data_IF_372964482386
#
_entry.id   IF_372964482386
#
_cell.length_a   1.000
_cell.length_b   1.000
_cell.length_c   1.000
_cell.angle_alpha   90.00
_cell.angle_beta   90.00
_cell.angle_gamma   90.00
#
_symmetry.space_group_name_H-M   'P 1'
#
loop_
_entity.id
_entity.type
_entity.pdbx_description
1 polymer ?
#
# COMPACT_ATOMS: atom_id res chain seq x y z
N UNK A 1 44.81 64.73 11.79
CA UNK A 1 45.48 63.80 10.56
C UNK A 1 44.94 62.12 10.37
N UNK A 2 43.67 62.58 10.58
CA UNK A 2 42.98 61.43 10.03
C UNK A 2 42.02 61.84 9.03
N UNK A 3 42.41 61.36 7.64
CA UNK A 3 40.89 61.24 7.04
C UNK A 3 41.66 61.16 5.44
N UNK A 4 42.36 60.48 4.64
CA UNK A 4 43.13 60.11 3.54
C UNK A 4 43.02 58.53 3.23
N UNK A 5 42.88 57.86 4.74
CA UNK A 5 43.60 56.22 4.38
C UNK A 5 42.00 55.51 4.35
N UNK A 6 41.08 55.66 5.14
CA UNK A 6 39.94 55.38 5.25
C UNK A 6 38.86 55.04 4.11
N UNK A 7 39.30 56.15 3.13
CA UNK A 7 38.04 56.36 1.71
C UNK A 7 38.62 54.98 0.81
N UNK A 8 39.67 54.70 0.63
CA UNK A 8 40.53 53.71 -0.27
C UNK A 8 39.81 52.28 -0.09
N UNK A 9 39.72 52.02 0.95
CA UNK A 9 39.44 50.40 1.43
C UNK A 9 37.73 50.68 1.55
N UNK A 10 37.04 51.47 1.57
CA UNK A 10 35.70 51.30 1.44
C UNK A 10 35.50 51.32 -0.32
N UNK A 11 36.02 52.12 -1.03
CA UNK A 11 35.87 52.19 -2.77
C UNK A 11 36.29 50.53 -3.31
N UNK A 12 37.18 49.79 -2.59
CA UNK A 12 37.66 48.51 -3.13
C UNK A 12 36.68 47.65 -2.61
N UNK A 13 35.69 47.80 -1.84
CA UNK A 13 34.44 47.16 -1.30
C UNK A 13 33.43 47.25 -1.85
N UNK A 14 33.07 48.37 -3.15
CA UNK A 14 32.27 48.70 -3.79
C UNK A 14 31.94 47.93 -5.33
N UNK A 15 33.33 47.03 -5.69
CA UNK A 15 33.44 47.05 -6.93
C UNK A 15 33.33 45.04 -7.48
N UNK A 16 32.93 44.57 -5.39
CA UNK A 16 32.76 43.56 -5.95
C UNK A 16 31.41 43.07 -5.86
N UNK A 17 30.40 43.92 -5.81
CA UNK A 17 28.97 43.78 -6.70
C UNK A 17 29.64 43.50 -8.12
N UNK A 18 29.57 42.09 -8.33
CA UNK A 18 29.06 41.26 -9.30
C UNK A 18 27.98 41.34 -9.83
N UNK A 19 27.78 42.25 -10.80
CA UNK A 19 26.08 42.03 -10.99
C UNK A 19 25.89 40.77 -12.03
N UNK A 20 25.07 39.99 -11.07
CA UNK A 20 24.89 38.67 -11.37
C UNK A 20 24.33 38.83 -13.13
N UNK A 21 23.89 40.09 -13.86
CA UNK A 21 23.47 40.55 -15.01
C UNK A 21 23.79 39.54 -16.45
N UNK A 22 25.21 38.84 -15.95
CA UNK A 22 25.83 38.50 -17.44
C UNK A 22 25.81 36.70 -17.02
N UNK A 23 25.08 35.97 -16.39
CA UNK A 23 24.58 34.56 -16.31
C UNK A 23 23.85 34.40 -18.00
N UNK A 24 24.85 34.10 -19.37
CA UNK A 24 24.45 33.76 -20.12
C UNK A 24 23.12 32.94 -20.01
N UNK A 25 22.06 33.58 -20.19
CA UNK A 25 20.43 32.45 -20.02
C UNK A 25 20.78 30.99 -20.48
N UNK A 26 21.23 30.08 -20.02
CA UNK A 26 20.85 28.54 -21.03
C UNK A 26 19.92 29.27 -21.69
N UNK A 27 19.71 28.73 -22.82
CA UNK A 27 18.85 28.74 -23.84
C UNK A 27 17.78 28.16 -23.29
N UNK A 28 16.60 28.54 -23.48
CA UNK A 28 15.44 27.81 -23.09
C UNK A 28 15.09 26.25 -24.07
N UNK A 29 15.14 24.92 -23.05
CA UNK A 29 15.06 23.92 -23.80
C UNK A 29 13.74 23.69 -24.44
N UNK A 30 12.98 24.26 -24.21
CA UNK A 30 11.36 24.67 -24.84
C UNK A 30 10.89 26.07 -24.62
N UNK A 31 9.95 25.90 -25.86
CA UNK A 31 9.34 27.28 -26.12
C UNK A 31 7.92 26.98 -26.13
N UNK A 32 7.14 28.55 -26.71
CA UNK A 32 5.57 28.22 -26.59
C UNK A 32 4.56 27.75 -25.50
N UNK A 33 5.24 27.10 -24.39
CA UNK A 33 4.54 26.61 -22.96
C UNK A 33 3.50 26.47 -22.86
N UNK A 34 2.38 26.23 -22.62
CA UNK A 34 0.99 26.09 -22.75
C UNK A 34 0.48 24.81 -21.17
N UNK A 35 -0.24 24.96 -20.62
CA UNK A 35 -0.71 24.12 -19.58
C UNK A 35 -2.41 23.67 -20.09
N UNK A 36 -2.70 22.79 -20.44
CA UNK A 36 -4.44 22.68 -20.23
C UNK A 36 -4.86 22.74 -19.26
N UNK A 37 -5.87 23.32 -19.12
CA UNK A 37 -6.74 23.69 -17.77
C UNK A 37 -6.40 24.20 -16.45
N UNK A 38 -5.19 25.41 -16.96
CA UNK A 38 -4.16 25.79 -15.68
C UNK A 38 -4.82 26.57 -14.44
N UNK A 39 -5.99 27.46 -15.32
CA UNK A 39 -6.79 27.99 -14.03
C UNK A 39 -7.75 27.24 -13.55
N UNK A 40 -7.65 26.08 -13.69
CA UNK A 40 -8.37 24.81 -12.68
C UNK A 40 -8.20 24.28 -10.91
N UNK A 41 -8.58 23.72 -10.44
CA UNK A 41 -7.96 22.66 -9.15
C UNK A 41 -8.07 21.15 -10.06
N UNK A 42 -6.77 20.61 -9.85
CA UNK A 42 -7.33 19.35 -10.18
C UNK A 42 -7.17 17.89 -8.95
N UNK A 43 -7.87 17.47 -9.50
CA UNK A 43 -7.83 16.24 -8.20
C UNK A 43 -6.76 15.39 -8.33
N UNK A 44 -6.00 15.04 -7.42
CA UNK A 44 -5.19 14.09 -7.44
C UNK A 44 -5.43 12.93 -8.33
N UNK A 45 -4.20 12.36 -9.06
CA UNK A 45 -4.37 11.46 -10.21
C UNK A 45 -5.06 12.23 -11.64
N UNK A 46 -5.67 13.35 -11.71
CA UNK A 46 -5.84 14.08 -12.75
C UNK A 46 -4.86 14.29 -13.86
N UNK A 47 -5.20 14.00 -15.29
CA UNK A 47 -4.21 14.44 -16.30
C UNK A 47 -4.22 15.44 -16.22
N UNK A 48 -2.99 16.10 -16.21
CA UNK A 48 -2.15 17.36 -16.59
C UNK A 48 -1.06 17.31 -17.44
N UNK A 49 -1.82 18.48 -18.94
CA UNK A 49 -1.02 18.36 -20.20
C UNK A 49 -0.13 19.14 -20.41
N UNK A 50 1.00 19.77 -20.65
CA UNK A 50 1.98 20.00 -21.08
C UNK A 50 2.50 20.29 -22.54
N UNK A 51 2.13 21.53 -23.12
CA UNK A 51 2.46 21.52 -25.14
C UNK A 51 3.73 22.28 -25.06
N UNK A 52 4.95 22.16 -25.55
CA UNK A 52 5.54 22.93 -25.49
C UNK A 52 6.02 22.58 -27.50
N UNK A 53 7.68 23.57 -27.77
CA UNK A 53 7.73 23.13 -28.26
C UNK A 53 9.39 22.73 -28.21
N UNK A 54 9.91 21.81 -29.16
CA UNK A 54 11.39 21.52 -28.49
C UNK A 54 11.33 20.25 -27.42
N UNK A 55 10.55 19.57 -27.35
CA UNK A 55 10.53 18.70 -26.24
C UNK A 55 11.03 17.67 -26.93
N UNK A 56 11.98 16.44 -25.89
CA UNK A 56 13.04 15.48 -26.35
C UNK A 56 12.03 14.30 -25.72
N UNK A 57 12.51 13.14 -26.24
CA UNK A 57 12.53 11.82 -25.49
C UNK A 57 13.50 11.86 -24.58
N UNK A 58 12.91 11.44 -22.61
CA UNK A 58 13.50 11.47 -22.00
C UNK A 58 13.58 12.71 -21.18
N UNK A 59 13.04 13.64 -21.66
CA UNK A 59 12.63 14.84 -20.59
C UNK A 59 11.28 14.65 -19.72
N UNK A 60 12.13 14.94 -18.87
CA UNK A 60 10.95 14.14 -17.45
C UNK A 60 9.96 15.78 -17.09
N UNK A 61 9.46 15.81 -15.91
CA UNK A 61 8.65 16.83 -15.25
C UNK A 61 8.76 16.51 -14.09
N UNK A 62 9.18 17.85 -13.23
CA UNK A 62 10.11 17.80 -11.73
C UNK A 62 8.54 18.88 -11.05
N UNK A 63 8.45 18.58 -10.46
CA UNK A 63 7.44 19.11 -8.69
C UNK A 63 7.95 19.27 -8.14
N UNK A 64 7.55 20.97 -7.56
CA UNK A 64 7.79 21.69 -6.04
C UNK A 64 6.56 21.99 -5.86
N UNK A 65 6.30 20.96 -4.96
CA UNK A 65 5.25 20.98 -3.99
C UNK A 65 4.88 22.03 -3.11
N UNK A 66 4.16 23.00 -2.86
CA UNK A 66 3.76 23.92 -1.18
C UNK A 66 2.19 23.79 -0.98
N UNK A 67 2.32 23.57 0.60
CA UNK A 67 0.97 23.68 1.32
C UNK A 67 0.88 24.63 2.33
N UNK A 68 -0.17 25.54 2.33
CA UNK A 68 0.20 26.17 3.75
C UNK A 68 -0.05 25.38 5.03
N UNK A 69 0.59 25.92 5.98
CA UNK A 69 0.46 25.58 7.89
C UNK A 69 -0.18 26.35 8.05
N UNK A 70 -1.05 25.55 8.53
CA UNK A 70 -2.44 26.48 9.24
C UNK A 70 -1.12 27.22 10.66
N UNK A 71 -1.24 28.46 11.75
CA UNK A 71 -1.10 28.32 12.65
C UNK A 71 0.46 28.26 13.04
N UNK A 72 1.40 28.63 12.06
CA UNK A 72 3.06 28.43 11.95
C UNK A 72 3.27 30.19 11.36
N UNK A 73 3.39 30.73 12.14
CA UNK A 73 4.05 32.34 12.01
C UNK A 73 5.75 32.48 11.54
N UNK A 74 5.99 31.29 11.67
CA UNK A 74 7.86 31.45 11.28
C UNK A 74 7.92 30.75 10.18
N UNK A 75 7.00 29.37 9.66
CA UNK A 75 7.33 28.72 8.53
C UNK A 75 5.54 28.62 8.02
N UNK A 76 5.32 29.69 7.02
CA UNK A 76 4.14 30.34 6.48
C UNK A 76 3.44 28.40 5.74
N UNK A 77 4.61 28.04 5.00
CA UNK A 77 3.94 27.20 3.86
C UNK A 77 4.70 25.76 4.11
N UNK A 78 4.30 24.48 4.41
CA UNK A 78 5.28 23.13 4.22
C UNK A 78 5.58 23.26 2.52
N UNK A 79 6.51 22.59 1.90
CA UNK A 79 7.40 22.15 0.56
C UNK A 79 7.60 20.49 0.59
N UNK A 80 7.75 19.79 -0.77
CA UNK A 80 8.15 18.87 -1.07
C UNK A 80 8.87 19.51 -2.54
N UNK A 81 10.41 19.17 -2.63
CA UNK A 81 10.68 19.80 -3.80
C UNK A 81 11.44 18.69 -4.60
N UNK A 82 11.38 18.71 -5.92
CA UNK A 82 12.07 17.96 -6.51
C UNK A 82 11.28 16.42 -7.33
N UNK A 83 10.35 16.48 -6.86
CA UNK A 83 9.25 15.33 -6.64
C UNK A 83 8.84 14.79 -8.48
N UNK A 84 9.36 13.86 -8.64
CA UNK A 84 9.19 13.30 -9.99
C UNK A 84 7.87 12.90 -10.36
N UNK A 85 7.45 13.51 -11.48
CA UNK A 85 5.46 13.42 -11.40
C UNK A 85 5.90 11.81 -12.70
N UNK A 86 4.34 11.38 -12.42
CA UNK A 86 4.03 9.76 -12.96
C UNK A 86 3.33 10.72 -14.48
N UNK A 87 4.11 10.42 -15.30
CA UNK A 87 4.33 10.53 -17.10
C UNK A 87 3.79 9.46 -17.37
N UNK A 88 2.40 9.69 -18.21
CA UNK A 88 1.46 8.80 -19.13
C UNK A 88 1.72 8.84 -20.01
N UNK A 89 2.11 10.25 -20.90
CA UNK A 89 2.16 10.47 -22.06
C UNK A 89 3.02 10.98 -22.72
N UNK A 90 4.03 11.04 -23.56
CA UNK A 90 5.21 11.84 -24.17
C UNK A 90 5.44 11.67 -25.54
N UNK A 91 5.29 13.27 -26.39
CA UNK A 91 5.12 13.02 -27.65
C UNK A 91 6.24 14.01 -27.82
N UNK A 92 6.65 14.52 -28.74
CA UNK A 92 7.62 15.87 -29.60
C UNK A 92 7.02 16.83 -28.66
N UNK A 93 5.63 17.36 -29.19
CA UNK A 93 4.75 18.60 -28.85
C UNK A 93 4.19 18.82 -27.36
N UNK A 94 4.32 17.46 -26.74
CA UNK A 94 2.89 17.12 -25.15
C UNK A 94 3.90 16.65 -24.34
N UNK A 95 3.81 16.23 -23.15
CA UNK A 95 4.03 16.16 -22.24
C UNK A 95 2.80 15.88 -21.39
N UNK A 96 2.38 14.42 -21.00
CA UNK A 96 0.64 14.17 -19.88
C UNK A 96 1.32 13.54 -18.69
N UNK A 97 1.39 14.34 -17.60
CA UNK A 97 1.24 13.60 -16.29
C UNK A 97 0.24 13.24 -15.36
N UNK A 98 0.30 12.51 -14.22
CA UNK A 98 -0.98 12.68 -13.17
C UNK A 98 -0.39 14.05 -12.52
N UNK A 99 -1.69 14.61 -11.94
CA UNK A 99 -1.69 16.05 -11.19
C UNK A 99 -1.35 14.90 -9.45
N UNK A 100 -0.18 15.23 -8.61
CA UNK A 100 0.40 14.81 -7.96
C UNK A 100 -0.20 14.78 -6.25
N UNK A 101 -0.49 13.43 -5.67
CA UNK A 101 -1.68 13.05 -4.59
C UNK A 101 -0.79 12.82 -3.57
N UNK A 102 -1.00 12.60 -1.92
CA UNK A 102 -0.38 12.90 -0.78
C UNK A 102 0.15 13.95 -0.08
N UNK A 103 -0.07 15.06 -0.57
CA UNK A 103 -0.21 16.04 0.37
C UNK A 103 -1.65 17.06 0.31
N UNK A 104 -1.03 17.81 1.09
CA UNK A 104 -2.83 18.68 1.31
C UNK A 104 -3.19 19.51 0.13
N UNK A 105 -4.26 20.28 0.27
CA UNK A 105 -4.53 21.05 -1.08
C UNK A 105 -2.93 22.38 -1.66
N UNK A 106 -2.48 22.30 -2.37
CA UNK A 106 -1.24 22.70 -3.06
C UNK A 106 -1.27 23.48 -4.00
N UNK A 107 -0.06 24.40 -4.17
CA UNK A 107 -0.08 24.98 -5.18
C UNK A 107 1.35 24.22 -5.80
N UNK A 108 1.55 23.44 -7.18
CA UNK A 108 2.60 22.90 -7.01
C UNK A 108 3.31 23.85 -8.48
N UNK A 109 4.43 23.94 -8.46
CA UNK A 109 5.50 24.44 -9.69
C UNK A 109 6.34 23.56 -10.27
N UNK A 110 5.73 23.57 -11.72
CA UNK A 110 6.21 22.28 -12.87
C UNK A 110 7.65 23.07 -13.52
N UNK A 111 8.69 22.05 -13.65
CA UNK A 111 9.96 22.36 -14.23
C UNK A 111 10.11 20.99 -15.42
N UNK A 112 10.47 21.19 -16.45
CA UNK A 112 10.90 20.59 -17.23
C UNK A 112 12.54 20.06 -16.90
N UNK A 113 12.40 18.55 -16.44
CA UNK A 113 14.15 18.45 -16.50
C UNK A 113 14.68 17.78 -17.79
N UNK A 114 16.19 18.12 -18.41
CA UNK A 114 16.66 17.81 -19.34
C UNK A 114 18.15 17.90 -18.57
N UNK A 115 18.79 16.39 -18.93
CA UNK A 115 20.12 16.10 -18.47
C UNK A 115 20.34 17.16 -17.26
N UNK A 116 19.39 16.85 -16.47
CA UNK A 116 20.12 17.12 -14.77
C UNK A 116 19.59 18.85 -14.80
N UNK A 117 19.40 19.72 -15.54
CA UNK A 117 19.57 21.05 -15.50
C UNK A 117 17.52 20.93 -15.91
N UNK A 118 16.83 21.92 -15.14
CA UNK A 118 15.70 22.52 -14.62
C UNK A 118 15.47 23.80 -16.22
N UNK A 119 14.07 23.51 -16.43
CA UNK A 119 13.50 24.92 -16.78
C UNK A 119 11.99 24.95 -16.49
N UNK A 120 11.82 25.76 -15.92
CA UNK A 120 10.49 26.15 -15.20
C UNK A 120 9.28 25.98 -16.44
N UNK A 121 7.78 25.39 -16.69
CA UNK A 121 6.65 25.35 -17.33
C UNK A 121 5.58 25.84 -16.51
N UNK A 122 5.55 26.78 -15.29
CA UNK A 122 4.51 27.31 -15.14
C UNK A 122 3.99 26.62 -13.57
N UNK A 123 2.70 27.19 -13.25
CA UNK A 123 1.98 26.26 -11.99
C UNK A 123 0.97 25.82 -12.19
N UNK A 124 0.16 24.74 -11.29
CA UNK A 124 -1.39 24.28 -11.43
C UNK A 124 -1.86 24.74 -9.94
N UNK A 125 -2.77 24.39 -9.42
CA UNK A 125 -3.34 24.36 -8.23
C UNK A 125 -3.99 22.60 -8.17
N UNK A 126 -3.56 21.79 -7.11
CA UNK A 126 -4.25 20.54 -6.72
C UNK A 126 -5.02 20.53 -5.89
N UNK A 127 -6.12 20.15 -4.90
CA UNK A 127 -6.98 19.54 -4.39
C UNK A 127 -6.14 18.73 -3.31
N UNK A 128 -6.84 18.45 -2.21
CA UNK A 128 -6.28 17.64 -1.03
C UNK A 128 -6.45 16.29 -1.55
N UNK A 129 -5.31 15.78 -1.36
CA UNK A 129 -4.55 13.80 -1.50
C UNK A 129 -4.26 13.88 -0.26
N UNK A 130 -4.37 13.52 1.14
CA UNK A 130 -3.86 13.25 1.72
C UNK A 130 -4.85 12.27 2.17
N UNK A 131 -3.83 10.96 2.99
CA UNK A 131 -4.90 9.42 3.10
C UNK A 131 -5.73 9.96 4.34
N UNK A 132 -7.14 9.47 4.11
CA UNK A 132 -8.24 9.48 5.13
C UNK A 132 -7.60 9.36 6.29
N UNK A 133 -8.31 9.94 7.25
CA UNK A 133 -8.21 9.47 9.25
C UNK A 133 -8.31 8.01 8.85
N UNK A 134 -9.76 7.31 9.34
CA UNK A 134 -10.07 6.23 9.31
C UNK A 134 -9.65 6.11 7.97
N UNK A 135 -9.89 4.48 8.35
CA UNK A 135 -9.38 3.61 6.90
C UNK A 135 -11.25 3.11 6.36
N UNK A 136 -10.87 2.52 5.06
CA UNK A 136 -11.98 2.16 4.18
C UNK A 136 -11.82 0.46 4.25
N UNK A 137 -12.87 -0.27 4.41
CA UNK A 137 -13.23 -1.64 3.80
C UNK A 137 -12.92 -1.33 2.27
N UNK A 138 -11.80 -2.54 1.55
CA UNK A 138 -12.10 -2.73 0.64
C UNK A 138 -11.74 -3.95 0.50
N UNK A 139 -12.97 -4.53 -1.10
CA UNK A 139 -13.18 -5.83 -1.27
C UNK A 139 -12.51 -5.82 -2.55
N UNK A 140 -11.62 -6.97 -2.86
CA UNK A 140 -10.82 -7.39 -4.26
C UNK A 140 -11.44 -8.75 -4.71
N UNK A 141 -12.04 -8.34 -5.88
CA UNK A 141 -12.95 -9.57 -6.83
C UNK A 141 -11.77 -9.90 -7.38
N UNK A 142 -11.53 -11.16 -7.66
CA UNK A 142 -10.23 -11.32 -8.35
C UNK A 142 -10.48 -13.14 -8.60
N UNK A 143 -9.50 -14.36 -9.42
CA UNK A 143 -9.45 -15.15 -9.41
C UNK A 143 -10.41 -16.34 -8.66
N UNK A 144 -9.45 -15.90 -7.31
CA UNK A 144 -10.27 -17.10 -6.32
C UNK A 144 -11.54 -16.70 -5.84
N UNK A 145 -12.57 -15.70 -6.52
CA UNK A 145 -14.13 -15.33 -5.66
C UNK A 145 -14.58 -16.44 -6.41
N UNK A 146 -15.80 -17.14 -5.54
CA UNK A 146 -16.48 -18.21 -6.12
C UNK A 146 -18.00 -18.10 -6.96
N UNK A 147 -18.41 -17.23 -6.92
CA UNK A 147 -19.54 -16.53 -7.83
C UNK A 147 -19.37 -15.60 -9.22
N UNK A 148 -18.03 -15.84 -10.30
CA UNK A 148 -17.28 -15.00 -11.09
C UNK A 148 -18.14 -15.24 -12.03
N UNK A 149 -18.85 -15.30 -12.70
CA UNK A 149 -19.24 -14.93 -14.41
C UNK A 149 -19.83 -13.69 -14.37
N UNK A 150 -20.32 -13.40 -13.37
CA UNK A 150 -21.39 -12.05 -13.33
C UNK A 150 -20.49 -10.83 -12.76
N UNK A 151 -19.58 -10.37 -12.38
CA UNK A 151 -19.11 -9.43 -11.59
C UNK A 151 -17.32 -9.38 -11.60
N UNK A 152 -17.38 -8.33 -12.81
CA UNK A 152 -15.98 -8.05 -13.50
C UNK A 152 -15.22 -7.74 -11.90
N UNK A 153 -13.96 -8.02 -12.31
CA UNK A 153 -12.33 -8.15 -11.51
C UNK A 153 -12.21 -6.81 -10.74
N UNK A 154 -12.09 -6.60 -9.78
CA UNK A 154 -11.66 -5.12 -9.28
C UNK A 154 -11.44 -4.82 -8.09
N UNK A 155 -10.84 -3.66 -7.77
CA UNK A 155 -11.18 -3.03 -6.63
C UNK A 155 -12.28 -2.41 -6.34
N UNK A 156 -13.15 -2.82 -4.87
CA UNK A 156 -14.26 -1.83 -4.68
C UNK A 156 -13.83 -1.26 -3.54
N UNK A 157 -14.40 0.40 -2.62
CA UNK A 157 -14.43 0.55 -1.49
C UNK A 157 -15.61 0.39 -0.54
N UNK A 158 -15.68 0.14 0.10
CA UNK A 158 -16.88 0.39 1.28
C UNK A 158 -16.08 1.04 2.36
N UNK A 159 -17.88 2.35 2.69
CA UNK A 159 -17.59 3.08 3.69
C UNK A 159 -18.04 2.25 4.81
N UNK A 160 -16.81 2.31 6.36
CA UNK A 160 -17.29 1.71 7.21
C UNK A 160 -18.74 2.27 8.08
N UNK A 161 -18.89 3.50 8.18
CA UNK A 161 -19.98 4.01 8.64
C UNK A 161 -21.24 3.92 7.55
N UNK A 162 -21.07 4.51 6.51
CA UNK A 162 -22.54 4.42 5.62
C UNK A 162 -23.26 3.19 4.91
N UNK A 163 -21.79 2.60 4.68
CA UNK A 163 -22.21 1.30 3.77
C UNK A 163 -21.70 1.55 2.85
N UNK A 164 -21.67 2.51 1.77
CA UNK A 164 -22.02 2.90 0.84
C UNK A 164 -20.80 2.58 0.06
N UNK A 165 -21.03 1.78 -1.24
CA UNK A 165 -20.02 1.02 -1.97
C UNK A 165 -19.96 1.63 -3.13
N UNK A 166 -18.58 1.97 -3.74
CA UNK A 166 -17.98 2.94 -5.12
C UNK A 166 -16.99 1.68 -5.49
N UNK A 167 -16.45 1.86 -7.08
CA UNK A 167 -15.75 1.09 -7.67
C UNK A 167 -14.93 1.88 -7.58
N UNK A 168 -13.32 1.62 -7.13
CA UNK A 168 -11.98 1.75 -7.70
C UNK A 168 -11.71 1.69 -8.71
N UNK A 169 -11.31 0.52 -9.25
CA UNK A 169 -10.40 -0.21 -10.77
C UNK A 169 -11.94 -1.34 -11.36
N UNK A 170 -11.92 -1.41 -12.33
CA UNK A 170 -11.96 -2.23 -12.79
C UNK A 170 -10.72 -3.20 -13.79
N UNK A 171 -10.12 -4.82 -13.79
CA UNK A 171 -9.36 -4.69 -14.11
C UNK A 171 -9.66 -5.39 -15.68
N UNK A 172 -8.35 -5.30 -16.09
CA UNK A 172 -8.82 -6.21 -17.73
C UNK A 172 -9.04 -7.56 -18.13
N UNK A 173 -9.84 -7.65 -18.96
CA UNK A 173 -9.45 -9.43 -19.42
C UNK A 173 -7.87 -10.08 -19.23
N UNK A 174 -7.88 -11.05 -18.24
CA UNK A 174 -6.80 -11.86 -18.60
C UNK A 174 -5.91 -11.12 -17.05
N UNK A 175 -6.68 -9.65 -16.33
CA UNK A 175 -5.67 -9.69 -15.60
C UNK A 175 -6.05 -9.88 -13.88
N UNK A 176 -5.52 -10.03 -13.01
CA UNK A 176 -5.79 -10.61 -12.01
C UNK A 176 -4.83 -9.83 -10.57
N UNK A 177 -5.83 -9.63 -9.37
CA UNK A 177 -4.55 -9.33 -8.40
C UNK A 177 -5.38 -10.05 -7.45
N UNK A 178 -4.18 -10.25 -6.34
CA UNK A 178 -4.52 -11.27 -5.11
C UNK A 178 -3.67 -11.45 -4.10
N UNK A 179 -3.85 -11.66 -2.89
CA UNK A 179 -2.90 -11.87 -1.75
C UNK A 179 -2.81 -9.80 -1.34
N UNK A 180 -4.08 -9.56 -1.56
CA UNK A 180 -4.12 -8.26 -1.55
C UNK A 180 -3.51 -7.36 0.26
N UNK A 181 -2.88 -6.55 0.68
CA UNK A 181 -2.09 -5.92 1.46
C UNK A 181 -2.29 -4.07 1.63
N UNK A 182 -2.83 -3.95 2.73
CA UNK A 182 -2.31 -2.10 2.77
C UNK A 182 -0.57 -1.73 2.92
N UNK A 183 -0.36 -1.11 2.20
CA UNK A 183 1.09 -0.44 2.92
C UNK A 183 1.28 0.58 3.51
N UNK A 184 0.65 0.69 4.98
CA UNK A 184 0.53 1.25 5.90
C UNK A 184 1.15 3.00 5.94
N UNK A 185 0.31 3.62 5.69
CA UNK A 185 0.25 5.40 5.78
C UNK A 185 0.49 5.81 4.70
N UNK A 186 0.46 4.76 3.28
CA UNK A 186 0.89 5.30 2.01
C UNK A 186 -0.92 5.51 0.93
N UNK A 187 -1.56 4.94 1.60
CA UNK A 187 -3.17 4.58 0.79
C UNK A 187 -2.58 4.11 -0.48
N UNK A 188 -1.67 2.84 0.09
CA UNK A 188 -1.69 2.19 -1.83
C UNK A 188 -1.98 -0.05 -1.14
N UNK A 189 -2.47 0.16 -1.86
CA UNK A 189 -2.54 -1.46 -1.91
C UNK A 189 -1.67 -2.21 -2.84
N UNK A 190 -1.15 -2.83 -1.76
CA UNK A 190 0.19 -4.05 -3.02
C UNK A 190 -0.58 -5.51 -2.94
N UNK A 191 0.07 -6.34 -3.40
CA UNK A 191 -0.70 -7.49 -3.94
C UNK A 191 0.41 -8.27 -5.15
N UNK A 192 -0.15 -9.58 -5.40
CA UNK A 192 0.22 -9.64 -6.65
C UNK A 192 -0.33 -10.00 -7.88
N UNK A 193 0.40 -9.16 -8.97
CA UNK A 193 -0.73 -8.81 -9.87
C UNK A 193 -0.17 -9.82 -11.21
N UNK A 194 -1.55 -10.77 -11.75
CA UNK A 194 -0.58 -11.09 -12.91
C UNK A 194 -1.17 -10.37 -14.12
N UNK A 195 -0.55 -10.35 -15.23
CA UNK A 195 -0.90 -9.43 -16.36
C UNK A 195 0.32 -9.91 -17.31
N UNK A 196 -0.37 -9.94 -18.63
CA UNK A 196 0.00 -10.79 -20.00
C UNK A 196 0.61 -12.12 -19.51
N UNK A 197 0.22 -12.84 -19.05
CA UNK A 197 1.40 -14.14 -18.43
C UNK A 197 2.28 -13.84 -17.32
N UNK A 198 2.51 -13.03 -16.93
CA UNK A 198 3.79 -12.69 -15.76
C UNK A 198 2.92 -12.29 -14.75
N UNK A 199 3.89 -12.48 -13.30
CA UNK A 199 3.47 -11.84 -12.23
C UNK A 199 4.57 -11.20 -11.42
N UNK A 200 3.87 -9.78 -11.07
CA UNK A 200 4.44 -8.85 -10.35
C UNK A 200 3.86 -8.75 -9.11
N UNK A 201 5.12 -8.03 -8.10
CA UNK A 201 4.36 -7.61 -6.88
C UNK A 201 4.05 -6.14 -6.87
N UNK A 202 2.60 -5.57 -7.38
CA UNK A 202 2.51 -4.57 -7.75
C UNK A 202 1.65 -3.44 -6.72
N UNK A 203 1.33 -1.99 -6.73
CA UNK A 203 0.66 -0.95 -6.22
C UNK A 203 -0.31 -0.65 -6.51
N UNK A 204 -1.43 -0.43 -6.08
CA UNK A 204 -2.38 0.60 -6.59
C UNK A 204 -2.38 1.78 -6.05
N UNK A 205 -2.13 2.83 -6.00
CA UNK A 205 -2.16 4.20 -5.50
C UNK A 205 -4.08 4.78 -5.08
N UNK A 206 -4.47 4.70 -4.19
CA UNK A 206 -5.98 4.86 -4.07
C UNK A 206 -6.20 6.55 -4.11
N UNK A 207 -4.88 7.18 -3.94
CA UNK A 207 -5.14 8.33 -3.93
C UNK A 207 -4.89 8.87 -5.61
N UNK A 208 -4.07 8.81 -6.51
CA UNK A 208 -3.91 8.86 -7.77
C UNK A 208 -4.22 7.81 -8.65
N UNK A 209 -4.73 7.13 -8.47
CA UNK A 209 -5.64 6.17 -9.26
C UNK A 209 -4.82 5.74 -10.16
N UNK A 210 -3.90 4.80 -9.82
CA UNK A 210 -2.89 3.92 -11.21
C UNK A 210 -1.95 3.36 -10.51
N UNK A 211 -1.53 2.08 -11.05
CA UNK A 211 -0.13 0.49 -10.13
C UNK A 211 0.98 1.34 -10.63
N UNK A 212 1.59 1.40 -9.18
CA UNK A 212 2.90 1.77 -9.52
C UNK A 212 3.52 1.03 -8.99
N UNK A 213 5.33 1.12 -9.60
CA UNK A 213 5.97 0.67 -8.64
C UNK A 213 5.84 -1.22 -9.07
N UNK A 214 5.82 -1.78 -10.24
CA UNK A 214 6.14 -3.35 -10.69
C UNK A 214 7.60 -3.70 -10.60
N UNK A 215 7.09 -4.74 -9.32
CA UNK A 215 8.88 -5.34 -9.23
C UNK A 215 8.25 -6.76 -9.91
N UNK A 216 8.88 -7.35 -10.84
CA UNK A 216 9.21 -8.81 -10.74
C UNK A 216 10.09 -9.82 -10.04
N UNK A 217 8.86 -9.99 -8.99
CA UNK A 217 9.58 -10.78 -7.65
C UNK A 217 8.95 -12.17 -7.80
N UNK A 218 9.40 -13.23 -7.42
CA UNK A 218 9.44 -14.68 -7.64
C UNK A 218 8.24 -14.65 -6.06
N UNK A 219 7.37 -13.68 -5.68
CA UNK A 219 7.01 -13.71 -4.87
C UNK A 219 5.67 -14.87 -4.48
N UNK A 220 5.39 -14.96 -3.38
CA UNK A 220 4.77 -16.23 -3.14
C UNK A 220 3.07 -16.19 -2.79
N UNK A 221 3.38 -15.11 -1.10
CA UNK A 221 2.30 -14.37 -0.09
C UNK A 221 2.96 -13.17 0.03
N UNK A 222 2.38 -12.41 0.57
CA UNK A 222 2.26 -11.46 1.34
C UNK A 222 2.10 -11.66 3.06
N UNK A 223 2.65 -10.66 3.53
CA UNK A 223 2.63 -10.70 4.95
C UNK A 223 2.77 -9.48 5.77
N UNK A 224 2.02 -9.22 6.51
CA UNK A 224 1.35 -7.47 7.19
C UNK A 224 1.79 -7.37 8.50
N UNK A 225 2.15 -6.46 9.09
CA UNK A 225 1.98 -5.71 10.45
C UNK A 225 1.02 -4.66 10.29
N UNK A 226 0.70 -3.92 11.24
CA UNK A 226 0.43 -2.11 11.44
C UNK A 226 0.84 -1.04 10.62
N UNK A 227 2.48 -1.49 10.61
CA UNK A 227 3.60 -0.77 10.30
C UNK A 227 3.80 -1.00 8.77
N UNK A 228 4.43 -2.31 8.94
CA UNK A 228 4.97 -3.01 7.72
C UNK A 228 3.87 -3.91 6.85
N UNK A 229 4.58 -3.71 5.88
CA UNK A 229 3.99 -5.15 4.96
C UNK A 229 5.29 -5.51 3.92
N UNK A 230 5.84 -6.86 3.63
CA UNK A 230 6.62 -8.01 3.28
C UNK A 230 6.04 -8.69 2.14
N UNK A 231 6.86 -8.81 1.46
CA UNK A 231 6.71 -9.90 0.35
C UNK A 231 7.39 -11.24 0.74
N UNK A 232 7.37 -12.74 0.67
CA UNK A 232 7.99 -13.81 0.94
C UNK A 232 8.35 -14.36 -0.43
N UNK A 233 9.26 -14.62 -0.67
CA UNK A 233 9.80 -14.73 -2.13
C UNK A 233 10.46 -16.08 -2.12
N UNK A 234 10.80 -16.83 -3.55
CA UNK A 234 12.06 -17.69 -3.44
C UNK A 234 13.27 -16.75 -3.68
N UNK A 235 14.44 -17.25 -2.85
CA UNK A 235 15.68 -17.27 -3.44
C UNK A 235 16.91 -18.13 -3.67
N UNK A 236 15.26 -19.21 -4.02
CA UNK A 236 16.15 -20.18 -4.92
C UNK A 236 15.40 -21.67 -4.59
N UNK A 237 15.74 -22.64 -4.86
CA UNK A 237 14.83 -23.86 -5.00
C UNK A 237 14.35 -24.29 -3.85
N UNK A 238 14.76 -24.01 -2.38
CA UNK A 238 14.28 -24.65 -1.17
C UNK A 238 14.82 -23.48 -0.50
N UNK A 239 15.05 -22.23 -0.48
CA UNK A 239 15.21 -21.15 0.16
C UNK A 239 14.19 -20.23 -0.17
N UNK A 240 13.53 -19.45 1.33
CA UNK A 240 12.88 -18.62 1.14
C UNK A 240 13.47 -17.28 1.93
N UNK A 241 13.15 -15.80 1.13
CA UNK A 241 13.81 -14.60 1.58
C UNK A 241 12.31 -13.98 1.90
N UNK A 242 12.20 -12.97 2.79
CA UNK A 242 11.35 -12.29 2.75
C UNK A 242 11.87 -10.07 2.64
N UNK A 243 10.91 -9.85 1.90
CA UNK A 243 11.65 -8.29 1.40
C UNK A 243 10.57 -7.38 1.70
N UNK A 244 10.80 -6.44 2.53
CA UNK A 244 10.05 -5.08 2.99
C UNK A 244 9.06 -4.99 1.49
N UNK A 245 8.28 -4.44 1.83
CA UNK A 245 7.45 -3.51 0.39
C UNK A 245 7.51 -2.17 0.79
N UNK A 246 8.11 -1.34 0.95
CA UNK A 246 8.49 0.31 0.98
C UNK A 246 7.71 0.89 -0.54
N UNK A 247 7.02 1.47 -0.33
CA UNK A 247 6.41 2.57 -1.29
C UNK A 247 7.34 3.73 -0.85
N UNK A 248 8.68 4.29 -1.08
CA UNK A 248 9.23 5.67 -1.20
C UNK A 248 8.22 5.90 -2.31
N UNK A 249 7.49 6.76 -1.71
CA UNK A 249 6.78 7.60 -2.62
C UNK A 249 7.23 8.44 -4.07
N UNK A 250 8.23 8.93 -3.59
CA UNK A 250 9.15 9.27 -4.68
C UNK A 250 10.87 9.14 -4.84
N UNK A 251 11.42 7.97 -4.18
CA UNK A 251 13.14 7.35 -4.21
C UNK A 251 13.25 6.01 -5.01
N UNK A 252 13.89 5.81 -5.84
CA UNK A 252 13.83 4.27 -6.29
C UNK A 252 15.00 3.96 -4.63
N UNK A 253 14.33 2.94 -4.21
CA UNK A 253 15.34 2.69 -3.09
C UNK A 253 16.15 1.38 -3.64
N UNK A 254 16.85 1.45 -4.51
CA UNK A 254 17.90 0.31 -4.70
C UNK A 254 18.97 0.35 -4.08
N UNK A 255 18.80 0.09 -2.68
CA UNK A 255 19.54 -0.47 -1.63
C UNK A 255 19.28 -2.03 -2.04
N UNK A 256 20.48 -2.97 -1.96
CA UNK A 256 20.92 -4.30 -1.52
C UNK A 256 19.81 -4.36 -0.29
N UNK A 257 19.28 -5.45 0.23
CA UNK A 257 19.21 -5.56 1.64
C UNK A 257 20.43 -6.00 2.38
N UNK A 258 20.80 -4.90 3.38
CA UNK A 258 22.23 -5.28 3.94
C UNK A 258 22.11 -6.82 4.48
N UNK A 259 20.79 -7.23 4.70
CA UNK A 259 20.97 -8.84 4.92
C UNK A 259 19.88 -9.28 4.16
N UNK A 260 19.99 -10.10 3.56
CA UNK A 260 18.48 -11.12 3.14
C UNK A 260 18.28 -12.07 3.97
N UNK A 261 17.33 -12.35 4.55
CA UNK A 261 17.15 -13.95 5.18
C UNK A 261 17.03 -14.91 4.23
N UNK A 262 17.58 -15.81 4.85
CA UNK A 262 17.64 -17.33 4.08
C UNK A 262 16.97 -18.52 5.03
N UNK A 263 16.10 -18.68 5.01
CA UNK A 263 14.79 -19.64 5.31
C UNK A 263 14.65 -20.77 4.65
N UNK A 264 15.52 -21.68 5.10
CA UNK A 264 15.04 -23.47 4.59
C UNK A 264 13.51 -23.70 4.80
N UNK A 265 12.76 -23.76 3.83
CA UNK A 265 11.65 -24.67 3.19
C UNK A 265 11.74 -25.47 3.95
N UNK A 266 10.25 -26.08 5.26
CA UNK A 266 10.76 -27.63 5.43
C UNK A 266 10.20 -28.70 4.55
N UNK A 267 10.27 -29.62 4.80
CA UNK A 267 10.43 -30.96 3.99
C UNK A 267 9.52 -31.11 3.84
N UNK A 268 9.31 -31.54 2.62
CA UNK A 268 7.80 -31.76 1.92
C UNK A 268 6.55 -30.22 1.46
N UNK A 269 7.33 -29.18 2.19
CA UNK A 269 6.28 -27.58 1.51
C UNK A 269 6.29 -27.47 0.77
N UNK A 270 5.41 -27.14 -0.45
CA UNK A 270 5.63 -26.71 -1.27
C UNK A 270 5.35 -25.32 -1.38
N UNK A 271 5.60 -24.52 -1.82
CA UNK A 271 6.41 -22.79 -1.98
C UNK A 271 4.63 -22.12 -2.24
N UNK A 272 4.41 -22.77 -3.75
CA UNK A 272 2.86 -22.57 -4.21
C UNK A 272 1.80 -23.09 -3.11
N UNK A 273 2.08 -23.87 -2.10
CA UNK A 273 0.89 -24.49 -0.89
C UNK A 273 0.55 -22.82 0.02
N UNK A 274 1.33 -21.81 -0.03
CA UNK A 274 1.37 -20.92 0.55
C UNK A 274 0.57 -19.43 0.29
N UNK A 275 0.24 -19.74 -0.99
CA UNK A 275 -0.20 -18.76 -2.40
C UNK A 275 -1.69 -18.32 -1.82
N UNK A 276 -2.22 -19.09 -1.19
CA UNK A 276 -3.90 -19.00 -0.67
C UNK A 276 -4.73 -18.02 -0.24
N UNK A 277 -3.99 -17.39 0.91
CA UNK A 277 -4.30 -16.04 1.92
C UNK A 277 -2.91 -15.80 2.14
N UNK A 278 -2.84 -14.49 2.45
CA UNK A 278 -1.97 -13.37 3.13
C UNK A 278 -1.71 -13.93 4.43
N UNK A 279 -0.40 -14.05 4.63
CA UNK A 279 0.02 -14.02 5.82
C UNK A 279 0.00 -12.77 7.06
N UNK A 280 0.38 -12.96 8.12
CA UNK A 280 0.01 -11.57 9.20
C UNK A 280 1.58 -11.70 9.96
N UNK A 281 2.23 -10.43 10.17
CA UNK A 281 3.35 -10.32 11.16
C UNK A 281 2.42 -10.06 12.47
N UNK A 282 2.79 -10.87 13.49
CA UNK A 282 2.23 -10.85 14.74
C UNK A 282 3.42 -11.25 15.91
N UNK A 283 3.48 -9.86 16.63
CA UNK A 283 4.78 -9.59 17.45
C UNK A 283 6.26 -10.65 16.73
N UNK A 284 7.08 -10.93 16.36
CA UNK A 284 7.81 -11.71 16.79
C UNK A 284 7.87 -12.62 15.36
N UNK A 285 6.78 -13.21 15.02
CA UNK A 285 6.16 -14.04 13.98
C UNK A 285 5.49 -13.79 13.13
N UNK A 286 5.85 -14.56 11.88
CA UNK A 286 4.93 -14.73 10.36
C UNK A 286 4.17 -15.70 10.51
N UNK A 287 2.94 -15.75 10.63
CA UNK A 287 1.98 -16.44 10.38
C UNK A 287 1.05 -16.54 8.79
N UNK A 288 1.05 -17.90 8.47
CA UNK A 288 0.64 -18.70 7.30
C UNK A 288 -0.06 -19.84 7.03
N UNK A 289 -0.20 -19.86 6.25
CA UNK A 289 -1.20 -21.30 5.95
C UNK A 289 -0.99 -22.05 4.88
N UNK A 290 -0.42 -23.06 4.69
CA UNK A 290 -0.40 -23.80 3.64
C UNK A 290 -1.22 -24.98 3.42
N UNK A 291 -2.26 -25.04 2.09
CA UNK A 291 -3.07 -25.18 1.30
C UNK A 291 -2.67 -26.95 0.53
N UNK A 292 -2.49 -27.92 2.04
CA UNK A 292 -2.03 -29.09 1.12
C UNK A 292 -2.55 -29.89 -0.35
N UNK A 293 -3.76 -29.29 -0.30
CA UNK A 293 -4.71 -29.82 -2.14
C UNK A 293 -5.13 -31.39 -1.72
N UNK A 294 -5.71 -31.81 -0.25
CA UNK A 294 -6.14 -32.49 -0.07
C UNK A 294 -7.51 -32.44 0.96
N UNK A 295 -7.94 -31.26 1.15
CA UNK A 295 -8.90 -30.91 1.87
C UNK A 295 -8.38 -30.92 3.43
N UNK A 296 -7.23 -30.17 3.63
CA UNK A 296 -6.44 -30.10 4.87
C UNK A 296 -5.30 -28.71 4.68
N UNK A 297 -5.08 -28.03 5.80
CA UNK A 297 -4.51 -27.03 5.54
C UNK A 297 -3.62 -26.96 6.94
N UNK A 298 -2.34 -26.72 6.57
CA UNK A 298 -0.93 -26.69 7.86
C UNK A 298 -0.64 -25.13 8.35
N UNK A 299 -0.84 -25.00 9.15
CA UNK A 299 -0.55 -23.82 9.82
C UNK A 299 1.34 -23.86 9.57
N UNK A 300 1.43 -22.49 9.55
CA UNK A 300 2.79 -22.39 9.10
C UNK A 300 3.41 -21.24 9.90
N UNK A 301 4.53 -20.98 10.59
CA UNK A 301 5.10 -20.31 11.38
C UNK A 301 6.64 -19.70 10.96
N UNK A 302 7.17 -18.68 10.88
CA UNK A 302 7.92 -17.94 10.75
C UNK A 302 9.01 -17.39 11.95
N UNK A 303 9.70 -17.95 12.75
CA UNK A 303 10.13 -16.95 13.83
C UNK A 303 11.60 -16.07 13.28
N UNK A 304 11.16 -14.75 13.36
CA UNK A 304 11.61 -13.53 12.33
C UNK A 304 13.30 -13.95 12.72
N UNK A 305 13.72 -14.07 14.24
CA UNK A 305 14.91 -13.68 14.66
C UNK A 305 15.72 -14.38 14.90
N UNK A 306 15.06 -15.81 14.81
CA UNK A 306 15.68 -17.21 14.56
C UNK A 306 16.08 -17.00 12.59
N UNK A 307 15.33 -17.06 11.88
CA UNK A 307 14.69 -16.90 10.77
C UNK A 307 15.00 -18.57 10.37
N UNK A 308 13.66 -18.57 11.02
CA UNK A 308 13.16 -20.26 11.13
C UNK A 308 11.88 -20.34 10.76
N UNK A 309 11.66 -21.33 9.51
CA UNK A 309 10.23 -21.89 9.84
C UNK A 309 9.74 -23.24 9.93
N UNK A 310 8.45 -22.92 10.66
CA UNK A 310 7.86 -24.21 11.08
C UNK A 310 6.67 -24.79 10.24
N UNK A 311 6.60 -25.81 9.68
CA UNK A 311 5.34 -26.49 9.08
C UNK A 311 4.36 -27.33 10.11
N UNK A 312 3.17 -27.22 10.49
CA UNK A 312 2.64 -27.88 11.74
C UNK A 312 1.83 -29.14 11.25
N UNK A 313 1.48 -29.80 11.88
CA UNK A 313 0.51 -30.89 11.77
C UNK A 313 -0.73 -30.70 10.92
N UNK A 314 -1.43 -31.11 9.68
CA UNK A 314 -2.45 -30.96 9.15
C UNK A 314 -3.53 -30.85 9.97
N UNK A 315 -4.28 -29.31 9.37
CA UNK A 315 -5.92 -29.63 9.81
C UNK A 315 -6.50 -30.17 8.82
N UNK A 316 -7.67 -30.65 9.35
CA UNK A 316 -9.00 -30.72 7.92
C UNK A 316 -9.96 -29.44 8.20
N UNK A 317 -9.60 -28.91 6.91
CA UNK A 317 -10.48 -27.69 6.76
C UNK A 317 -10.99 -27.18 5.26
N UNK A 318 -12.20 -26.42 5.42
CA UNK A 318 -11.66 -25.45 3.80
C UNK A 318 -11.61 -24.81 4.03
N UNK A 319 -10.95 -23.82 4.97
CA UNK A 319 -10.04 -22.68 5.12
C UNK A 319 -8.94 -22.81 6.21
N UNK A 320 -7.45 -22.00 6.08
CA UNK A 320 -7.04 -21.37 7.11
C UNK A 320 -6.74 -20.15 7.03
N UNK A 321 -7.00 -19.14 7.65
CA UNK A 321 -6.73 -17.88 7.30
C UNK A 321 -5.93 -17.37 8.70
N UNK A 322 -4.83 -17.07 8.42
CA UNK A 322 -3.87 -16.04 9.46
C UNK A 322 -4.55 -14.99 9.52
N UNK A 323 -4.85 -14.59 11.12
CA UNK A 323 -5.50 -13.21 11.46
C UNK A 323 -4.35 -12.38 12.40
N UNK A 324 -4.36 -11.06 13.12
CA UNK A 324 -4.05 -10.82 14.37
C UNK A 324 -4.56 -9.85 15.14
N UNK A 325 -4.63 -9.71 16.51
CA UNK A 325 -5.47 -8.59 16.83
C UNK A 325 -4.71 -8.31 17.78
N UNK A 326 -4.82 -6.85 18.30
CA UNK A 326 -4.55 -6.28 19.36
C UNK A 326 -5.18 -6.52 20.69
N UNK A 327 -4.65 -7.12 21.92
CA UNK A 327 -5.36 -7.12 23.16
C UNK A 327 -4.80 -6.55 24.41
N UNK A 328 -5.37 -6.12 25.34
CA UNK A 328 -4.39 -5.21 26.66
C UNK A 328 -3.50 -6.22 26.97
N UNK A 329 -2.35 -6.02 27.25
CA UNK A 329 -1.29 -6.63 28.33
C UNK A 329 -1.59 -7.25 29.64
N UNK A 330 -1.67 -8.11 29.64
CA UNK A 330 -1.64 -8.96 31.47
C UNK A 330 -1.24 -8.17 32.35
N UNK A 331 0.58 -7.48 31.82
CA UNK A 331 1.36 -6.50 32.60
C UNK A 331 0.82 -5.20 32.95
N UNK A 332 0.32 -4.74 31.88
CA UNK A 332 -0.04 -3.02 31.84
C UNK A 332 -1.20 -3.12 30.79
N UNK A 333 -2.50 -3.00 31.52
CA UNK A 333 -4.10 -3.31 30.53
C UNK A 333 -4.41 -1.71 29.79
N UNK A 334 -2.88 -0.87 30.23
CA UNK A 334 -3.18 0.64 29.12
C UNK A 334 -1.99 0.72 28.03
N UNK A 335 -1.13 -0.66 28.01
CA UNK A 335 -0.54 -0.89 26.74
C UNK A 335 -1.75 -2.13 26.15
N UNK A 336 -1.15 -2.23 24.83
CA UNK A 336 -1.80 -3.50 23.84
C UNK A 336 -0.55 -4.25 23.28
N UNK A 337 -0.76 -5.72 23.20
CA UNK A 337 0.10 -6.93 22.48
C UNK A 337 -0.80 -7.22 21.33
N UNK A 338 0.46 -7.17 20.19
CA UNK A 338 -0.07 -7.93 19.07
C UNK A 338 0.03 -9.38 18.84
N UNK A 339 -0.90 -10.16 19.21
CA UNK A 339 -1.51 -11.73 19.08
C UNK A 339 -1.75 -12.41 17.74
N UNK A 340 -1.28 -13.56 17.31
CA UNK A 340 -1.14 -14.49 15.84
C UNK A 340 -2.35 -15.12 16.32
N UNK A 341 -2.72 -15.52 15.07
CA UNK A 341 -4.30 -17.02 15.21
C UNK A 341 -4.62 -17.10 13.99
N UNK A 342 -5.40 -18.40 13.82
CA UNK A 342 -5.86 -18.87 12.68
C UNK A 342 -7.42 -18.44 12.91
N UNK A 343 -8.04 -18.46 11.64
CA UNK A 343 -9.50 -18.62 11.46
C UNK A 343 -9.85 -20.03 11.11
N UNK A 344 -10.21 -20.80 11.35
CA UNK A 344 -10.30 -21.89 11.34
C UNK A 344 -12.29 -22.61 10.50
N UNK A 345 -11.85 -22.77 9.02
CA UNK A 345 -13.31 -23.07 8.85
C UNK A 345 -13.87 -24.72 8.92
N UNK A 346 -14.14 -25.38 9.82
CA UNK A 346 -14.31 -26.79 9.39
C UNK A 346 -15.25 -27.52 8.14
N UNK A 347 -14.50 -28.78 8.03
CA UNK A 347 -14.83 -29.24 6.73
C UNK A 347 -16.35 -30.00 6.91
N UNK A 348 -17.24 -29.48 5.48
CA UNK A 348 -18.47 -30.24 5.45
C UNK A 348 -19.69 -29.52 6.16
N UNK A 349 -19.52 -27.77 6.34
CA UNK A 349 -20.44 -27.40 7.04
C UNK A 349 -20.22 -27.54 8.41
N UNK A 350 -19.19 -27.63 9.04
CA UNK A 350 -19.03 -27.45 10.45
C UNK A 350 -18.33 -26.00 11.16
N UNK A 351 -18.89 -25.38 12.16
CA UNK A 351 -18.41 -23.61 12.52
C UNK A 351 -17.36 -23.63 12.37
N UNK A 352 -17.32 -22.29 11.61
CA UNK A 352 -15.52 -21.63 11.88
C UNK A 352 -15.65 -21.28 13.35
N UNK A 353 -13.98 -21.39 13.27
CA UNK A 353 -13.75 -21.02 14.58
C UNK A 353 -12.22 -20.33 14.78
N UNK A 354 -12.18 -19.32 15.79
CA UNK A 354 -11.50 -17.87 15.93
C UNK A 354 -10.28 -18.58 17.42
N UNK A 355 -9.44 -18.61 16.22
CA UNK A 355 -8.21 -19.56 17.70
C UNK A 355 -7.14 -18.48 17.61
N UNK A 356 -6.55 -18.26 18.79
CA UNK A 356 -5.22 -17.73 18.83
C UNK A 356 -4.32 -18.94 18.52
N UNK A 357 -2.98 -18.62 18.40
CA UNK A 357 -1.91 -19.67 18.02
C UNK A 357 -0.79 -19.79 19.21
N UNK A 358 -0.35 -20.55 19.98
CA UNK A 358 0.32 -20.64 20.45
C UNK A 358 1.84 -21.21 20.52
N UNK A 359 2.26 -20.17 20.11
CA UNK A 359 4.15 -19.99 19.39
C UNK A 359 4.72 -21.23 20.22
N UNK A 360 4.47 -21.31 21.32
CA UNK A 360 5.22 -22.22 22.28
C UNK A 360 5.02 -23.88 22.44
N UNK A 361 3.97 -24.07 22.31
CA UNK A 361 3.66 -25.19 22.20
C UNK A 361 2.69 -25.38 20.91
N UNK A 362 2.74 -24.59 19.35
CA UNK A 362 2.69 -25.24 18.43
C UNK A 362 1.54 -25.56 18.27
N UNK A 363 0.15 -25.33 18.97
CA UNK A 363 -0.58 -25.75 18.63
C UNK A 363 -2.06 -24.21 18.46
N UNK A 364 -3.21 -24.77 18.27
CA UNK A 364 -4.55 -23.90 18.34
C UNK A 364 -4.76 -23.77 19.36
N UNK A 365 -4.77 -22.53 20.43
CA UNK A 365 -5.70 -22.45 21.60
C UNK A 365 -7.46 -22.13 21.30
N UNK A 366 -7.81 -22.49 22.82
CA UNK A 366 -9.43 -22.92 22.47
C UNK A 366 -9.89 -21.71 21.59
N UNK A 367 -11.34 -21.53 20.83
CA UNK A 367 -11.91 -20.67 20.25
C UNK A 367 -12.73 -19.56 21.08
N UNK A 368 -11.90 -18.53 21.09
CA UNK A 368 -12.82 -16.88 21.80
C UNK A 368 -13.68 -16.91 20.69
N UNK A 369 -14.23 -17.01 19.45
CA UNK A 369 -15.64 -16.37 19.20
C UNK A 369 -15.85 -18.17 17.98
N UNK A 370 -16.79 -18.67 17.75
CA UNK A 370 -17.38 -19.49 16.81
C UNK A 370 -18.71 -18.40 16.05
N UNK A 371 -18.59 -19.20 14.47
CA UNK A 371 -19.85 -18.50 13.43
C UNK A 371 -20.25 -20.21 12.53
N UNK A 372 -21.37 -19.98 12.50
CA UNK A 372 -21.99 -21.44 11.51
C UNK A 372 -21.58 -21.38 10.73
N UNK A 373 -21.12 -20.16 9.71
CA UNK A 373 -20.66 -20.26 8.07
C UNK A 373 -19.16 -20.51 7.78
N UNK A 374 -18.87 -20.80 7.00
CA UNK A 374 -17.54 -20.92 6.35
C UNK A 374 -17.34 -19.59 6.21
N UNK A 375 -15.90 -18.99 6.56
CA UNK A 375 -15.13 -17.83 6.07
C UNK A 375 -14.25 -17.57 4.72
N UNK A 376 -14.13 -16.65 4.23
CA UNK A 376 -13.86 -16.74 2.70
C UNK A 376 -12.70 -15.63 3.14
N UNK A 377 -12.90 -14.44 3.94
CA UNK A 377 -11.78 -13.64 4.08
C UNK A 377 -11.52 -12.62 4.96
N UNK A 378 -11.20 -11.91 6.11
CA UNK A 378 -11.14 -11.46 7.05
C UNK A 378 -10.31 -10.22 7.08
N UNK A 379 -10.62 -8.86 7.86
CA UNK A 379 -10.08 -7.99 7.70
C UNK A 379 -9.46 -7.33 9.60
N UNK A 380 -8.64 -7.10 10.49
CA UNK A 380 -8.77 -6.48 11.75
C UNK A 380 -8.57 -4.79 11.53
N UNK A 381 -9.20 -4.14 12.02
CA UNK A 381 -9.75 -2.83 12.34
C UNK A 381 -9.74 -2.49 13.74
N UNK A 382 -8.79 -1.56 14.14
CA UNK A 382 -8.22 -0.72 15.14
C UNK A 382 -8.20 0.89 15.01
N UNK A 383 -8.92 1.40 15.91
CA UNK A 383 -9.10 2.33 15.98
C UNK A 383 -7.48 3.10 16.48
N UNK A 384 -7.41 4.69 15.74
CA UNK A 384 -5.84 5.12 16.10
C UNK A 384 -6.07 5.60 17.60
N UNK A 385 -6.87 6.18 18.62
CA UNK A 385 -7.18 5.99 19.56
C UNK A 385 -7.26 4.83 20.20
N UNK A 386 -7.39 3.67 20.17
CA UNK A 386 -7.46 2.23 20.44
C UNK A 386 -8.78 1.60 20.83
N UNK A 387 -9.69 2.35 21.04
CA UNK A 387 -10.48 2.20 21.93
C UNK A 387 -11.37 1.35 21.00
N UNK A 388 -11.59 0.97 19.63
CA UNK A 388 -12.24 0.48 18.76
C UNK A 388 -11.58 -0.82 18.25
N UNK A 389 -11.81 -2.37 18.44
CA UNK A 389 -11.38 -3.30 17.92
C UNK A 389 -12.44 -4.12 17.45
N UNK A 390 -12.46 -4.26 15.99
CA UNK A 390 -13.28 -5.12 15.64
C UNK A 390 -12.75 -6.08 14.17
N UNK A 391 -13.32 -7.58 14.11
CA UNK A 391 -12.68 -8.25 13.46
C UNK A 391 -14.07 -8.26 12.14
N UNK A 392 -13.11 -7.50 10.92
CA UNK A 392 -14.61 -7.75 9.63
C UNK A 392 -14.54 -9.32 9.47
N UNK A 393 -14.92 -9.86 9.25
CA UNK A 393 -15.22 -11.35 8.30
C UNK A 393 -16.19 -11.70 7.36
N UNK A 394 -15.76 -12.16 6.06
CA UNK A 394 -16.66 -12.13 5.25
C UNK A 394 -16.95 -13.82 5.38
N UNK A 395 -18.28 -14.34 5.10
CA UNK A 395 -18.30 -15.60 5.38
C UNK A 395 -19.76 -15.74 4.41
N UNK A 396 -19.32 -17.25 3.81
CA UNK A 396 -20.01 -18.00 2.94
C UNK A 396 -21.22 -17.45 3.01
N UNK A 397 -22.25 -17.10 2.05
CA UNK A 397 -23.89 -17.30 1.84
C UNK A 397 -24.32 -18.62 1.31
N UNK A 398 -25.34 -19.08 1.25
CA UNK A 398 -26.32 -19.49 1.33
C UNK A 398 -26.64 -19.42 -0.78
N UNK A 399 -27.79 -18.44 -0.77
CA UNK A 399 -28.24 -18.09 -2.42
C UNK A 399 -28.11 -16.73 -2.69
N UNK A 400 -27.51 -16.07 -2.05
CA UNK A 400 -27.63 -14.40 -1.59
C UNK A 400 -26.37 -13.99 -1.76
N UNK A 401 -25.43 -14.78 -2.32
CA UNK A 401 -23.85 -14.48 -2.61
C UNK A 401 -23.47 -14.11 -0.74
N UNK A 402 -22.63 -14.10 -0.59
CA UNK A 402 -21.52 -13.94 0.37
C UNK A 402 -21.76 -12.78 1.54
N UNK A 403 -21.61 -12.52 2.88
CA UNK A 403 -21.85 -11.39 3.28
C UNK A 403 -20.72 -11.28 4.98
N UNK A 404 -20.36 -9.92 4.87
CA UNK A 404 -19.53 -9.33 5.33
C UNK A 404 -20.15 -9.31 7.34
N UNK A 405 -19.76 -9.92 8.43
CA UNK A 405 -20.08 -9.90 9.75
C UNK A 405 -19.05 -9.28 10.35
N UNK A 406 -19.55 -8.35 11.31
CA UNK A 406 -18.18 -7.66 12.25
C UNK A 406 -18.14 -8.50 13.96
N UNK A 407 -17.37 -8.81 14.25
CA UNK A 407 -17.04 -9.20 15.50
C UNK A 407 -16.67 -8.03 16.44
N UNK A 408 -17.07 -7.82 17.84
CA UNK A 408 -17.13 -6.84 18.11
C UNK A 408 -16.12 -7.20 19.69
N UNK A 409 -14.53 -6.83 19.64
CA UNK A 409 -13.37 -7.40 20.74
C UNK A 409 -14.27 -6.40 22.25
N UNK A 410 -14.81 -5.54 22.07
CA UNK A 410 -15.69 -5.16 23.29
C UNK A 410 -16.44 -6.21 23.89
N UNK A 411 -18.09 -6.32 23.27
CA UNK A 411 -19.09 -6.66 23.59
C UNK A 411 -19.02 -8.60 23.43
N UNK A 412 -18.15 -8.76 22.71
CA UNK A 412 -17.98 -10.11 22.37
C UNK A 412 -19.36 -10.78 21.38
N UNK A 413 -19.55 -9.75 20.53
CA UNK A 413 -20.89 -9.95 19.78
C UNK A 413 -20.53 -9.90 18.01
N UNK A 414 -20.80 -10.63 17.44
CA UNK A 414 -21.19 -10.44 16.09
C UNK A 414 -22.14 -9.82 15.83
N UNK A 415 -22.09 -8.78 14.51
CA UNK A 415 -22.98 -7.88 13.62
C UNK A 415 -23.25 -7.86 12.32
N UNK A 416 -24.39 -8.08 11.66
CA UNK A 416 -24.04 -7.93 10.35
C UNK A 416 -23.60 -6.37 10.01
N UNK A 417 -22.30 -6.54 9.21
CA UNK A 417 -22.36 -5.29 8.37
C UNK A 417 -22.80 -4.90 6.88
N UNK A 418 -23.06 -6.07 5.94
CA UNK A 418 -23.52 -6.08 5.00
C UNK A 418 -23.42 -7.55 3.94
N UNK A 419 -24.19 -7.21 3.64
CA UNK A 419 -25.06 -8.72 2.25
C UNK A 419 -24.67 -8.31 0.94
N UNK A 420 -24.31 -9.59 0.23
CA UNK A 420 -24.55 -9.57 -1.29
C UNK A 420 -23.16 -9.31 -1.41
N UNK A 421 -22.25 -9.86 -1.36
CA UNK A 421 -20.75 -8.97 -1.09
C UNK A 421 -19.91 -10.28 -2.09
N UNK A 422 -19.41 -9.73 -3.49
CA UNK A 422 -18.48 -10.75 -4.96
C UNK A 422 -17.33 -10.93 -4.41
N UNK A 423 -16.63 -10.21 -3.38
CA UNK A 423 -15.19 -10.57 -2.79
C UNK A 423 -14.65 -11.85 -2.69
N UNK A 424 -13.28 -11.91 -3.35
CA UNK A 424 -12.41 -13.04 -2.68
C UNK A 424 -11.90 -12.57 -1.71
N UNK A 425 -11.18 -10.84 -1.04
CA UNK A 425 -10.51 -10.65 -0.18
C UNK A 425 -10.75 -9.57 -0.21
N UNK A 426 -10.93 -9.53 1.55
CA UNK A 426 -11.46 -7.83 2.18
C UNK A 426 -9.98 -7.30 2.93
N UNK A 427 -9.72 -5.94 3.10
CA UNK A 427 -8.20 -5.65 4.03
C UNK A 427 -9.06 -4.45 4.10
N UNK A 428 -8.61 -3.64 4.77
CA UNK A 428 -8.29 -2.03 5.45
C UNK A 428 -7.59 -1.55 5.20
N UNK A 429 -7.42 -0.23 4.52
CA UNK A 429 -6.21 0.68 3.93
C UNK A 429 -7.12 1.84 4.03
N UNK A 430 -5.88 2.59 4.16
CA UNK A 430 -5.56 4.37 4.30
C UNK A 430 -4.19 4.79 3.86
#
# INVERSE_FOLDING_TARGET
>A
MMKKIHFLLLISLLLAACSDDDKEKQPAFVTNITISDAGKTFNPGDAVTVKADGLQSGDQIILDIYWPIADNPLFPEGYSRYTRAVTTEQTTNSITFLAPGHWPASRVEMFLERAGQLQPLGQISVADGQSPEEPYLYGITNSHAIYTPTVPRGITRIDLVTQEISEVIQFHDGEDFCLAANIPGTNILCGIREKDGSSFIDGYDLCMHYWCNPVERNAITICSDFNNTVSLEMAGDKLLTYCSISYPVYTRLNMPPIHTPEIPLPDGLKPESLSRYPGVIADVHMLLSANNGDGTFSPVVIDIAKEKMHCYDPIKAEALIPFRIMEPSPENPNSLQCKGGYIVSRANGGDTQFCLWDTTAGNLKEPFATYPNAVRSAAMYYSKDGQTRKLYVQFAGYREGDFIETYDFQTKEWRMFMFYVPFAEILLAR
#
